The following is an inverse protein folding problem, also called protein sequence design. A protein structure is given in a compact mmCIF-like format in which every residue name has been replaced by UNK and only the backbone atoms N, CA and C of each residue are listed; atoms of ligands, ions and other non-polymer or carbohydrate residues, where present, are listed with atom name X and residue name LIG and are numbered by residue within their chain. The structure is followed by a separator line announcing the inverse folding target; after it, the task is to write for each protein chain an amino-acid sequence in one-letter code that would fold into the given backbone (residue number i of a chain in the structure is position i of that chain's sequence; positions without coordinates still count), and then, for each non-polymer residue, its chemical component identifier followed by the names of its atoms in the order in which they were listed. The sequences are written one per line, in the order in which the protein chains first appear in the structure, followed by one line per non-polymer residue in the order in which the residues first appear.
data_IF_837688126591
#
_entry.id   IF_837688126591
#
_cell.length_a   1.000
_cell.length_b   1.000
_cell.length_c   1.000
_cell.angle_alpha   90.00
_cell.angle_beta   90.00
_cell.angle_gamma   90.00
#
_symmetry.space_group_name_H-M   'P 1'
#
loop_
_entity.id
_entity.type
_entity.pdbx_description
1 polymer ?
#
# COMPACT_ATOMS: atom_id res chain seq x y z
N UNK A 1 -0.98 -9.27 -19.64
CA UNK A 1 -1.69 -7.95 -19.68
C UNK A 1 -2.17 -7.08 -18.16
N UNK A 2 -2.02 -6.29 -18.26
CA UNK A 2 -2.30 -5.01 -17.06
C UNK A 2 -3.40 -4.98 -16.73
N UNK A 3 -3.65 -4.91 -15.85
CA UNK A 3 -5.33 -4.48 -15.15
C UNK A 3 -5.59 -2.70 -14.91
N UNK A 4 -6.60 -2.23 -15.57
CA UNK A 4 -6.97 -1.50 -15.51
C UNK A 4 -8.18 -0.73 -14.74
N UNK A 5 -8.58 -0.07 -14.30
CA UNK A 5 -10.03 -0.33 -13.52
C UNK A 5 -10.72 1.41 -14.10
N UNK A 6 -12.16 0.85 -14.60
CA UNK A 6 -13.05 1.95 -14.62
C UNK A 6 -13.74 1.79 -13.49
N UNK A 7 -13.78 2.54 -12.89
CA UNK A 7 -14.48 3.48 -11.79
C UNK A 7 -14.85 4.56 -11.69
N UNK A 8 -16.70 4.82 -11.73
CA UNK A 8 -17.31 5.57 -11.53
C UNK A 8 -16.83 6.96 -10.68
N UNK A 9 -16.63 8.24 -11.39
CA UNK A 9 -16.10 9.21 -10.55
C UNK A 9 -16.79 9.56 -8.84
N UNK A 10 -17.55 9.24 -9.15
CA UNK A 10 -18.24 9.14 -7.60
C UNK A 10 -17.67 8.19 -6.53
N UNK A 11 -17.54 7.53 -6.98
CA UNK A 11 -16.85 5.71 -6.38
C UNK A 11 -15.69 6.52 -6.36
N UNK A 12 -15.02 7.19 -7.30
CA UNK A 12 -13.45 7.69 -7.11
C UNK A 12 -13.43 8.90 -5.92
N UNK A 13 -14.27 9.11 -5.94
CA UNK A 13 -14.19 10.24 -5.37
C UNK A 13 -14.48 10.23 -2.97
N UNK A 14 -14.60 8.61 -2.97
CA UNK A 14 -14.28 7.97 -1.41
C UNK A 14 -13.63 7.50 -1.64
N UNK A 15 -12.42 7.37 -2.21
CA UNK A 15 -11.25 7.04 -2.34
C UNK A 15 -9.74 7.86 -2.06
N UNK A 16 -10.50 8.40 -0.72
CA UNK A 16 -9.23 9.11 0.08
C UNK A 16 -8.41 8.62 1.11
N UNK A 17 -8.76 7.55 2.10
CA UNK A 17 -8.02 7.64 2.93
C UNK A 17 -7.92 5.58 3.16
N UNK A 18 -6.78 4.98 3.44
CA UNK A 18 -7.01 4.28 3.72
C UNK A 18 -5.91 3.56 5.30
N UNK A 19 -7.53 2.85 5.80
CA UNK A 19 -7.31 2.37 7.60
C UNK A 19 -6.94 1.25 7.16
N UNK A 20 -5.38 1.40 7.73
CA UNK A 20 -4.79 0.31 7.90
C UNK A 20 -4.88 -0.60 9.39
N UNK A 21 -5.13 -1.45 9.91
CA UNK A 21 -5.22 -1.87 11.01
C UNK A 21 -4.39 -2.76 11.42
N UNK A 22 -3.32 -2.81 12.22
CA UNK A 22 -2.25 -3.54 12.44
C UNK A 22 -2.15 -4.43 14.01
N UNK A 23 -1.02 -5.21 14.13
CA UNK A 23 -1.15 -5.84 15.53
C UNK A 23 -0.47 -4.64 16.51
N UNK A 24 -0.10 -3.71 15.96
CA UNK A 24 0.26 -2.65 16.65
C UNK A 24 -0.42 -1.39 16.57
N UNK A 25 -1.41 -1.59 15.71
CA UNK A 25 -2.19 -0.17 16.30
C UNK A 25 -2.34 0.52 14.49
N UNK A 26 -3.27 1.50 14.24
CA UNK A 26 -3.99 1.90 13.43
C UNK A 26 -3.25 3.06 12.37
N UNK A 27 -2.60 2.47 11.24
CA UNK A 27 -2.15 3.65 10.01
C UNK A 27 -2.64 4.40 9.34
N UNK A 28 -3.35 5.63 9.10
CA UNK A 28 -4.05 6.36 8.16
C UNK A 28 -3.17 6.92 7.03
N UNK A 29 -3.56 6.48 6.44
CA UNK A 29 -2.64 7.09 4.80
C UNK A 29 -3.75 7.96 4.12
N UNK A 30 -3.33 9.41 3.63
CA UNK A 30 -3.84 10.01 2.47
C UNK A 30 -3.94 9.46 1.18
N UNK A 31 -4.79 8.54 0.19
CA UNK A 31 -4.77 8.49 -1.08
C UNK A 31 -4.68 9.44 -2.24
N UNK A 32 -3.93 9.05 -2.99
CA UNK A 32 -3.08 10.27 -3.98
C UNK A 32 -4.31 9.66 -5.46
N UNK A 33 -5.23 9.74 -5.33
CA UNK A 33 -6.32 9.84 -6.18
C UNK A 33 -6.32 9.72 -7.72
N UNK A 34 -5.64 11.49 -7.50
CA UNK A 34 -5.71 12.23 -8.82
C UNK A 34 -4.17 12.04 -9.53
N UNK A 35 -3.85 11.58 -8.75
CA UNK A 35 -1.83 11.24 -9.37
C UNK A 35 -1.84 10.13 -9.72
N UNK A 36 -2.17 8.87 -8.90
CA UNK A 36 -2.09 7.35 -9.32
C UNK A 36 -3.37 6.45 -9.51
N UNK A 37 -4.26 7.29 -10.30
CA UNK A 37 -5.79 6.69 -10.12
C UNK A 37 -5.81 4.96 -10.41
N UNK A 38 -5.36 4.46 -11.03
CA UNK A 38 -5.49 2.95 -11.28
C UNK A 38 -4.49 2.28 -9.89
N UNK A 39 -3.63 2.69 -9.46
CA UNK A 39 -3.14 2.30 -8.19
C UNK A 39 -4.30 2.25 -7.12
N UNK A 40 -4.41 3.39 -6.89
CA UNK A 40 -5.40 3.45 -5.66
C UNK A 40 -6.58 2.89 -6.09
N UNK A 41 -7.13 2.66 -7.31
CA UNK A 41 -8.11 1.82 -7.27
C UNK A 41 -8.08 0.25 -7.38
N UNK A 42 -6.68 -0.09 -7.88
CA UNK A 42 -6.85 -1.50 -7.65
C UNK A 42 -6.64 -1.82 -5.64
N UNK A 43 -5.82 -0.77 -5.46
CA UNK A 43 -5.90 -0.88 -4.02
C UNK A 43 -6.88 -1.03 -3.01
N UNK A 44 -8.10 -0.11 -3.33
CA UNK A 44 -8.93 0.71 -2.51
C UNK A 44 -9.89 -0.81 -2.95
N UNK A 45 -10.19 -1.82 -4.65
CA UNK A 45 -10.84 -2.76 -4.37
C UNK A 45 -10.04 -3.93 -4.01
N UNK A 46 -9.32 -4.30 -3.80
CA UNK A 46 -8.59 -5.48 -2.85
C UNK A 46 -8.84 -5.56 -1.39
N UNK A 47 -8.57 -3.90 -0.73
CA UNK A 47 -8.66 -3.75 0.42
C UNK A 47 -10.33 -3.46 1.16
N UNK A 48 -10.95 -3.14 0.32
CA UNK A 48 -12.34 -3.59 0.53
C UNK A 48 -13.14 -4.69 0.18
N UNK A 49 -12.90 -5.60 -0.54
CA UNK A 49 -12.91 -6.90 -0.55
C UNK A 49 -12.30 -8.01 0.53
N UNK A 50 -11.86 -7.58 1.39
CA UNK A 50 -10.62 -8.16 2.24
C UNK A 50 -9.45 -8.76 2.08
N UNK A 51 -9.01 -8.40 0.60
CA UNK A 51 -8.11 -9.18 0.14
C UNK A 51 -6.78 -9.23 1.15
N UNK A 52 -6.60 -8.05 2.20
CA UNK A 52 -5.13 -7.88 2.91
C UNK A 52 -5.60 -8.03 4.18
N UNK A 53 -6.94 -8.55 4.39
CA UNK A 53 -7.06 -9.21 6.32
C UNK A 53 -6.38 -10.54 6.07
N UNK A 54 -5.51 -10.59 7.86
CA UNK A 54 -4.71 -11.82 7.57
C UNK A 54 -3.14 -11.79 7.41
N UNK A 55 -2.97 -10.98 6.21
CA UNK A 55 -1.44 -10.90 5.36
C UNK A 55 -0.83 -10.35 6.53
N UNK A 56 0.42 -10.81 6.65
CA UNK A 56 1.72 -9.85 7.13
C UNK A 56 2.54 -8.86 6.29
N UNK A 57 3.28 -7.63 7.22
CA UNK A 57 4.40 -7.27 6.88
C UNK A 57 5.59 -8.12 6.81
N UNK A 58 5.54 -8.81 5.66
CA UNK A 58 6.63 -10.18 5.44
C UNK A 58 8.45 -9.68 5.09
N UNK A 59 8.45 -8.68 5.14
CA UNK A 59 9.66 -8.30 4.79
C UNK A 59 9.66 -6.71 5.32
N UNK A 60 10.68 -6.66 6.81
CA UNK A 60 10.15 -5.31 6.96
C UNK A 60 11.93 -5.07 7.95
N UNK A 61 12.45 -3.58 6.81
CA UNK A 61 13.85 -3.44 7.21
C UNK A 61 13.75 -2.05 7.82
N UNK A 62 14.47 -2.28 8.89
CA UNK A 62 14.73 -0.95 9.91
C UNK A 62 15.57 0.17 9.18
N UNK A 63 14.68 1.41 8.90
CA UNK A 63 15.56 2.36 8.64
C UNK A 63 15.60 2.64 7.54
N UNK A 64 14.26 1.44 6.51
CA UNK A 64 14.22 1.71 5.18
C UNK A 64 12.88 1.40 4.92
N UNK A 65 12.18 0.24 5.18
CA UNK A 65 10.46 0.06 4.60
C UNK A 65 10.09 -1.20 5.51
N UNK A 66 8.52 -1.32 5.34
CA UNK A 66 8.03 -2.55 6.10
C UNK A 66 7.04 -2.64 4.81
N UNK A 67 7.41 -3.74 3.96
CA UNK A 67 6.33 -4.54 2.89
C UNK A 67 5.48 -5.33 3.24
N UNK A 68 4.18 -5.50 2.92
CA UNK A 68 3.00 -6.35 3.31
C UNK A 68 2.46 -6.79 1.45
N UNK A 69 0.89 -7.41 1.93
CA UNK A 69 0.19 -7.56 1.01
C UNK A 69 0.47 -8.72 0.16
N UNK A 70 1.11 -9.31 0.22
CA UNK A 70 1.12 -10.72 -0.69
C UNK A 70 0.60 -11.50 0.33
N UNK A 71 -0.31 -12.61 -0.69
CA UNK A 71 -1.29 -13.35 0.04
C UNK A 71 -0.31 -14.92 0.39
N UNK A 72 0.66 -15.00 0.16
CA UNK A 72 1.01 -16.16 0.45
C UNK A 72 1.55 -15.94 2.36
N UNK A 73 1.74 -14.50 2.44
CA UNK A 73 1.75 -14.51 3.90
C UNK A 73 0.48 -14.69 4.98
N UNK A 74 -0.36 -15.45 4.04
CA UNK A 74 -1.61 -15.97 5.08
C UNK A 74 -1.86 -17.00 5.98
N UNK A 75 -1.76 -16.89 6.77
CA UNK A 75 -1.84 -18.41 7.44
C UNK A 75 -2.54 -19.96 6.77
N UNK A 76 -1.69 -21.04 6.80
CA UNK A 76 -2.07 -21.90 5.81
C UNK A 76 -1.51 -21.97 4.21
N UNK A 77 -1.47 -20.85 3.76
CA UNK A 77 -0.73 -20.34 2.43
C UNK A 77 0.20 -21.17 1.84
N UNK A 78 0.43 -21.93 0.84
CA UNK A 78 0.71 -22.85 0.22
C UNK A 78 2.30 -22.39 -0.54
N UNK A 79 2.30 -20.89 -0.61
CA UNK A 79 3.05 -19.85 -2.09
C UNK A 79 4.42 -19.73 -0.73
N UNK A 80 5.38 -19.12 -1.74
CA UNK A 80 6.33 -18.39 -0.72
C UNK A 80 5.86 -16.86 -0.81
N UNK A 81 6.33 -16.73 0.87
CA UNK A 81 6.00 -15.26 1.11
C UNK A 81 6.88 -14.03 0.28
N UNK A 82 6.63 -13.12 -0.38
CA UNK A 82 7.32 -12.05 -1.17
C UNK A 82 6.65 -12.44 -2.91
N UNK A 83 6.26 -13.42 -2.81
CA UNK A 83 6.10 -13.82 -4.62
C UNK A 83 4.38 -13.64 -4.95
N UNK A 84 3.80 -13.86 -4.28
CA UNK A 84 2.37 -13.90 -4.37
C UNK A 84 1.53 -12.25 -4.87
N UNK A 85 1.13 -12.57 -5.25
CA UNK A 85 -0.16 -11.38 -5.98
C UNK A 85 -2.04 -11.69 -6.40
N UNK A 86 -2.35 -10.79 -6.44
CA UNK A 86 -4.02 -11.23 -6.85
C UNK A 86 -4.64 -11.22 -7.72
N UNK A 87 -3.49 -12.16 -8.80
CA UNK A 87 -3.73 -12.73 -10.24
C UNK A 87 -3.44 -11.91 -11.13
N UNK A 88 -3.26 -10.95 -11.28
CA UNK A 88 -2.92 -9.78 -12.33
C UNK A 88 -1.84 -8.67 -11.95
N UNK A 89 -1.74 -7.91 -12.89
CA UNK A 89 -0.50 -6.57 -12.75
C UNK A 89 -1.43 -5.78 -12.65
N UNK A 90 -0.40 -4.67 -12.72
CA UNK A 90 -1.17 -2.61 -12.87
C UNK A 90 -0.25 -2.32 -13.50
N UNK A 91 -0.01 -1.27 -14.27
CA UNK A 91 1.23 -0.36 -14.75
C UNK A 91 1.78 0.63 -13.70
N UNK A 92 2.81 0.97 -13.89
CA UNK A 92 3.18 2.03 -13.18
C UNK A 92 2.74 3.07 -13.21
N UNK A 93 2.45 3.98 -12.37
CA UNK A 93 2.08 5.76 -12.74
C UNK A 93 3.00 6.30 -12.23
N UNK A 94 4.28 6.54 -12.42
CA UNK A 94 5.55 7.02 -11.95
C UNK A 94 5.89 8.22 -12.72
N UNK A 95 4.88 8.64 -14.01
CA UNK A 95 5.09 9.60 -14.96
C UNK A 95 3.99 10.66 -14.49
N UNK A 96 2.87 10.38 -13.89
CA UNK A 96 1.89 11.24 -13.28
C UNK A 96 1.62 11.92 -11.84
N UNK A 97 2.32 10.79 -11.23
CA UNK A 97 2.61 10.89 -9.37
C UNK A 97 3.68 12.19 -9.36
N UNK A 98 3.65 13.12 -8.61
CA UNK A 98 4.45 14.32 -8.26
C UNK A 98 4.81 13.64 -6.50
N UNK A 99 4.84 12.60 -6.68
CA UNK A 99 4.92 12.47 -5.03
C UNK A 99 6.63 11.79 -4.57
N UNK A 100 7.64 12.45 -4.30
CA UNK A 100 8.92 11.56 -3.64
C UNK A 100 8.44 10.68 -2.70
N UNK A 101 9.36 9.65 -2.59
CA UNK A 101 9.44 8.84 -1.47
C UNK A 101 10.08 9.34 -0.30
N UNK A 102 9.54 10.49 0.41
CA UNK A 102 9.62 10.74 1.55
C UNK A 102 9.16 9.51 2.78
N UNK A 103 9.74 9.44 3.97
CA UNK A 103 9.06 9.06 4.82
C UNK A 103 7.17 9.13 5.20
N UNK A 104 6.93 7.87 5.34
CA UNK A 104 5.89 7.59 5.97
C UNK A 104 4.78 7.65 4.41
N UNK A 105 5.33 7.40 3.29
CA UNK A 105 4.63 7.10 2.02
C UNK A 105 4.54 5.41 1.80
N UNK A 106 3.26 5.49 1.40
CA UNK A 106 3.01 3.76 0.29
C UNK A 106 3.00 4.32 -0.61
N UNK A 107 4.01 2.94 -1.11
CA UNK A 107 4.50 2.73 -2.77
C UNK A 107 4.21 1.24 -3.46
N UNK A 108 3.94 1.31 -4.10
CA UNK A 108 3.56 -0.20 -4.82
C UNK A 108 4.81 -0.97 -4.73
N UNK A 109 5.02 -2.26 -4.46
CA UNK A 109 6.26 -2.81 -4.80
C UNK A 109 6.16 -3.61 -6.07
N UNK A 110 6.94 -4.33 -7.06
CA UNK A 110 6.96 -4.69 -8.02
C UNK A 110 8.18 -5.88 -8.46
N UNK A 111 8.53 -6.82 -9.00
CA UNK A 111 9.61 -6.97 -9.99
C UNK A 111 10.00 -6.68 -11.01
N UNK A 112 9.90 -5.57 -11.41
CA UNK A 112 10.36 -4.85 -12.58
C UNK A 112 9.08 -4.13 -12.85
N UNK A 113 9.15 -2.85 -14.12
CA UNK A 113 8.13 -2.42 -14.92
C UNK A 113 6.98 -2.94 -14.81
N UNK A 114 5.46 -2.09 -14.53
CA UNK A 114 4.53 -2.43 -14.76
C UNK A 114 4.04 -3.95 -14.44
N UNK A 115 4.89 -4.27 -12.97
CA UNK A 115 4.34 -5.78 -12.43
C UNK A 115 4.46 -5.72 -11.50
N UNK A 116 3.63 -4.85 -10.65
CA UNK A 116 2.81 -4.53 -9.61
C UNK A 116 1.18 -5.34 -9.36
N UNK A 117 1.14 -5.71 -8.38
CA UNK A 117 0.15 -6.16 -7.72
C UNK A 117 -1.15 -5.85 -6.78
N UNK A 118 -0.56 -6.78 -5.57
CA UNK A 118 -1.00 -6.59 -4.23
C UNK A 118 0.28 -6.14 -3.29
N UNK A 119 0.89 -6.08 -3.64
CA UNK A 119 2.43 -5.92 -2.22
C UNK A 119 2.29 -4.60 -2.62
N UNK A 120 2.87 -3.98 -1.21
CA UNK A 120 3.22 -2.35 -0.95
C UNK A 120 3.72 -2.39 0.08
N UNK A 121 4.53 -1.01 0.15
CA UNK A 121 5.20 -0.77 1.21
C UNK A 121 5.11 0.78 1.58
N UNK A 122 5.40 1.06 3.20
CA UNK A 122 5.38 2.09 3.52
C UNK A 122 6.66 2.30 4.58
N UNK A 123 7.08 3.70 3.78
CA UNK A 123 8.94 3.83 4.10
C UNK A 123 9.04 4.61 5.69
N UNK A 124 10.07 3.78 6.36
CA UNK A 124 10.22 4.70 7.28
C UNK A 124 11.22 5.44 7.00
N UNK A 125 11.85 6.02 6.24
CA UNK A 125 13.32 6.75 6.06
C UNK A 125 12.81 7.77 4.49
N UNK A 126 13.07 8.64 3.89
CA UNK A 126 13.38 8.93 2.79
C UNK A 126 13.70 8.26 2.13
N UNK A 127 13.13 7.56 0.94
CA UNK A 127 14.46 6.47 -0.13
C UNK A 127 14.31 7.10 -1.22
N UNK A 128 14.87 8.32 -2.00
CA UNK A 128 14.69 9.09 -2.70
C UNK A 128 15.38 8.04 -3.89
N UNK A 129 16.16 7.02 -4.18
CA UNK A 129 16.30 5.91 -5.21
C UNK A 129 15.17 4.98 -5.70
N UNK A 130 14.60 5.54 -5.02
CA UNK A 130 12.91 4.53 -5.65
C UNK A 130 12.02 5.14 -6.22
N UNK A 131 12.40 7.00 -6.14
CA UNK A 131 11.78 8.07 -6.87
C UNK A 131 11.49 7.87 -8.73
N UNK A 132 10.43 7.46 -9.39
CA UNK A 132 10.06 6.95 -11.03
C UNK A 132 10.31 5.73 -10.83
N UNK A 133 10.90 4.89 -10.10
CA UNK A 133 10.36 3.54 -10.29
C UNK A 133 9.60 2.83 -9.72
N UNK A 134 9.03 3.05 -8.43
CA UNK A 134 7.65 2.58 -7.51
C UNK A 134 6.80 3.74 -7.77
N UNK A 135 5.55 3.65 -8.18
CA UNK A 135 4.50 4.37 -7.80
C UNK A 135 3.96 4.36 -6.62
N UNK A 136 4.22 5.81 -5.73
CA UNK A 136 3.45 6.57 -4.53
C UNK A 136 2.33 6.83 -4.86
N UNK A 137 0.97 5.84 -4.14
CA UNK A 137 -0.14 6.13 -4.46
C UNK A 137 -0.85 7.15 -3.15
N UNK A 138 -0.18 7.06 -2.20
CA UNK A 138 -0.77 7.78 -0.68
C UNK A 138 0.64 7.71 0.16
N UNK A 139 0.16 9.11 1.55
CA UNK A 139 1.26 9.21 2.18
C UNK A 139 0.42 9.46 4.07
N UNK A 140 1.10 8.92 4.56
CA UNK A 140 0.74 9.75 6.06
C UNK A 140 0.76 11.37 6.04
N UNK A 141 -0.46 11.93 6.40
CA UNK A 141 -0.27 13.00 6.99
C UNK A 141 0.67 13.75 7.82
N UNK A 142 1.67 14.48 7.66
CA UNK A 142 2.86 14.84 8.39
C UNK A 142 2.51 15.25 9.72
N UNK A 143 1.48 15.43 10.02
CA UNK A 143 0.76 16.25 11.48
C UNK A 143 0.20 14.88 12.67
N UNK A 144 0.03 13.73 11.38
CA UNK A 144 -0.92 12.23 12.18
C UNK A 144 0.72 11.55 12.77
N UNK A 145 0.82 11.86 14.15
CA UNK A 145 1.95 11.58 15.17
C UNK A 145 1.50 10.00 15.36
N UNK A 146 0.38 9.87 15.78
CA UNK A 146 0.02 8.20 16.19
C UNK A 146 -0.01 7.29 15.11
N UNK A 147 -0.54 7.54 13.81
CA UNK A 147 -0.03 7.05 12.58
C UNK A 147 1.33 6.40 12.43
N UNK A 148 2.30 7.79 12.64
CA UNK A 148 4.06 7.42 12.70
C UNK A 148 4.51 6.72 13.22
N UNK A 149 4.23 7.07 14.86
CA UNK A 149 4.28 5.99 15.97
C UNK A 149 3.94 4.30 15.69
N UNK A 150 2.42 4.60 15.11
CA UNK A 150 2.27 2.61 14.80
C UNK A 150 3.40 2.60 14.04
N UNK A 151 4.03 3.21 12.66
CA UNK A 151 4.74 2.60 11.93
C UNK A 151 5.99 2.56 12.40
N UNK A 152 6.16 3.41 13.24
CA UNK A 152 7.86 2.90 13.87
C UNK A 152 7.72 1.89 14.66
N UNK A 153 6.53 1.37 14.73
CA UNK A 153 6.56 0.25 16.00
C UNK A 153 6.25 -1.32 15.08
N UNK A 154 6.32 -1.11 14.14
CA UNK A 154 6.45 -2.16 12.59
C UNK A 154 7.22 -3.10 13.00
N UNK A 155 7.11 -4.26 13.33
CA UNK A 155 8.16 -5.28 12.98
C UNK A 155 8.23 -6.41 11.81
N UNK A 156 8.89 -7.80 12.01
CA UNK A 156 8.77 -8.70 10.73
C UNK A 156 8.06 -9.50 11.09
N UNK A 157 7.13 -9.67 10.49
CA UNK A 157 5.96 -10.89 10.67
C UNK A 157 4.85 -9.83 11.05
N UNK A 158 4.65 -9.01 11.63
CA UNK A 158 3.40 -8.07 12.34
C UNK A 158 2.09 -8.20 11.29
N UNK A 159 0.69 -8.35 12.12
CA UNK A 159 -0.27 -8.91 11.38
C UNK A 159 -0.95 -7.53 10.49
N UNK A 160 -1.20 -7.81 9.65
CA UNK A 160 -2.30 -6.86 9.03
C UNK A 160 -3.72 -6.89 9.17
N UNK A 161 -4.43 -6.48 10.02
CA UNK A 161 -5.78 -6.90 10.72
C UNK A 161 -6.68 -6.97 9.32
N UNK A 162 -6.92 -5.67 9.15
CA UNK A 162 -7.57 -5.32 8.08
C UNK A 162 -7.18 -3.94 7.09
N UNK A 163 -7.53 -3.82 6.02
CA UNK A 163 -7.39 -2.58 5.11
C UNK A 163 -8.52 -1.96 4.89
N UNK A 164 -9.09 -1.11 5.02
CA UNK A 164 -10.26 -0.68 4.59
C UNK A 164 -10.12 1.16 3.99
N UNK A 165 -10.52 1.21 2.67
CA UNK A 165 -10.84 3.06 2.26
C UNK A 165 -12.00 3.36 1.79
N UNK A 166 -11.44 4.50 2.25
CA UNK A 166 -12.97 4.82 2.94
C UNK A 166 -12.42 6.84 2.63
N UNK A 167 -13.51 7.46 2.69
CA UNK A 167 -14.14 8.45 2.38
C UNK A 167 -13.33 9.64 2.87
N UNK A 168 -13.73 9.20 4.69
CA UNK A 168 -12.97 10.30 5.58
C UNK A 168 -12.57 9.32 6.57
N UNK A 169 -11.81 10.17 7.65
CA UNK A 169 -11.13 9.13 8.77
C UNK A 169 -11.91 9.67 9.72
N UNK A 170 -12.19 8.69 10.55
CA UNK A 170 -13.39 8.24 12.10
C UNK A 170 -12.57 8.42 13.02
#
# INVERSE_FOLDING_TARGET
MSKRYDVPQEVMETYNYAKIETSKGTIWVKLFKDDAPNTVANFAHLANEGFYNGLKFHRVIPGFMAQGGCPNTREGASGMPGTGGPGWSIDCETDTSLHPHRRGVISMAHAGPNTGGSQFFITFVPTPHLDGVHTVFGAIDLDDKESFQVLDSITQDDDIISIEVVANKS
#
